data_IF_852751264528
#
_entry.id   IF_852751264528
#
_cell.length_a   1.000
_cell.length_b   1.000
_cell.length_c   1.000
_cell.angle_alpha   90.00
_cell.angle_beta   90.00
_cell.angle_gamma   90.00
#
_symmetry.space_group_name_H-M   'P 1'
#
loop_
_entity.id
_entity.type
_entity.pdbx_description
1 polymer ?
#
# COMPACT_ATOMS: atom_id res chain seq x y z
N UNK A 1 -18.88 -17.06 33.71
CA UNK A 1 -20.12 -16.44 33.73
C UNK A 1 -19.63 -15.76 32.61
N UNK A 2 -18.96 -16.16 31.34
CA UNK A 2 -18.39 -15.00 30.52
C UNK A 2 -18.36 -15.46 29.05
N UNK A 3 -19.70 -16.89 29.11
CA UNK A 3 -19.85 -17.39 27.65
C UNK A 3 -21.35 -17.56 26.91
N UNK A 4 -22.01 -16.24 27.98
CA UNK A 4 -23.66 -15.99 27.51
C UNK A 4 -24.29 -14.80 27.33
N UNK A 5 -23.31 -13.62 26.49
CA UNK A 5 -23.63 -12.59 26.18
C UNK A 5 -23.58 -12.64 24.54
N UNK A 6 -22.70 -13.32 23.79
CA UNK A 6 -22.51 -13.07 22.49
C UNK A 6 -24.10 -13.79 21.50
N UNK A 7 -24.71 -14.34 22.14
CA UNK A 7 -26.15 -14.71 21.39
C UNK A 7 -27.32 -13.85 21.66
N UNK A 8 -27.03 -12.71 21.59
CA UNK A 8 -27.78 -11.25 22.10
C UNK A 8 -28.23 -10.44 20.79
N UNK A 9 -27.48 -10.92 19.45
CA UNK A 9 -27.25 -10.05 18.31
C UNK A 9 -27.31 -10.41 17.07
N UNK A 10 -27.61 -10.08 15.88
CA UNK A 10 -27.56 -10.47 15.01
C UNK A 10 -26.03 -10.22 14.32
N UNK A 11 -24.98 -11.43 14.35
CA UNK A 11 -23.79 -11.62 13.37
C UNK A 11 -23.70 -10.44 12.31
N UNK A 12 -24.78 -9.90 11.46
CA UNK A 12 -24.19 -9.13 10.68
C UNK A 12 -24.98 -7.59 10.64
N UNK A 13 -25.79 -6.84 11.45
CA UNK A 13 -26.45 -6.00 11.25
C UNK A 13 -26.04 -5.44 12.65
N UNK A 14 -26.07 -6.50 14.05
CA UNK A 14 -25.90 -5.95 15.24
C UNK A 14 -27.04 -5.68 16.02
N UNK A 15 -28.33 -5.86 15.32
CA UNK A 15 -29.46 -6.11 16.04
C UNK A 15 -29.81 -7.16 17.03
N UNK A 16 -30.26 -6.65 18.40
CA UNK A 16 -30.88 -7.67 18.83
C UNK A 16 -31.35 -8.99 18.21
N UNK A 17 -31.22 -10.44 18.76
CA UNK A 17 -32.12 -11.73 18.11
C UNK A 17 -33.22 -11.39 19.23
N UNK A 18 -34.34 -11.97 18.80
CA UNK A 18 -35.73 -12.31 19.52
C UNK A 18 -35.96 -13.32 19.22
N UNK A 19 -35.64 -14.68 20.25
CA UNK A 19 -36.23 -16.16 20.06
C UNK A 19 -37.27 -16.28 20.42
N UNK A 20 -38.00 -15.26 20.56
CA UNK A 20 -39.61 -15.61 21.29
C UNK A 20 -40.23 -14.98 20.36
N UNK A 21 -39.49 -14.37 18.62
CA UNK A 21 -40.32 -14.67 17.46
C UNK A 21 -40.08 -15.09 16.33
N UNK A 22 -40.39 -16.28 15.89
CA UNK A 22 -39.20 -17.03 14.86
C UNK A 22 -38.82 -16.33 13.95
N UNK A 23 -40.12 -15.75 13.48
CA UNK A 23 -40.11 -14.70 12.18
C UNK A 23 -39.22 -13.68 11.52
N UNK A 24 -38.55 -13.43 12.93
CA UNK A 24 -37.51 -12.14 13.09
C UNK A 24 -36.54 -13.24 12.87
N UNK A 25 -36.03 -13.86 13.13
CA UNK A 25 -34.69 -15.43 12.38
C UNK A 25 -34.35 -15.12 11.45
N UNK A 26 -33.39 -15.46 10.79
CA UNK A 26 -32.86 -15.67 9.41
C UNK A 26 -33.26 -17.16 9.26
N UNK A 27 -32.97 -17.52 8.06
CA UNK A 27 -33.02 -18.75 7.82
C UNK A 27 -31.55 -19.15 6.58
N UNK A 28 -31.62 -20.33 7.42
CA UNK A 28 -30.13 -21.39 6.86
C UNK A 28 -30.20 -22.27 5.85
N UNK A 29 -29.33 -22.89 5.12
CA UNK A 29 -29.33 -22.91 3.18
C UNK A 29 -30.05 -24.49 3.66
N UNK A 30 -30.82 -25.05 4.80
CA UNK A 30 -31.02 -26.66 5.09
C UNK A 30 -33.33 -25.68 5.23
N UNK A 31 -33.14 -24.68 5.03
CA UNK A 31 -34.44 -23.35 5.51
C UNK A 31 -34.65 -23.74 6.96
N UNK A 32 -33.72 -23.84 7.86
CA UNK A 32 -34.28 -23.68 9.92
C UNK A 32 -33.54 -22.68 9.99
N UNK A 33 -33.97 -22.56 11.17
CA UNK A 33 -34.17 -20.62 11.42
C UNK A 33 -32.42 -20.77 12.09
N UNK A 34 -31.87 -19.28 11.84
CA UNK A 34 -30.96 -19.33 12.27
C UNK A 34 -30.67 -18.65 13.65
N UNK A 35 -29.54 -18.84 14.70
CA UNK A 35 -29.40 -18.42 15.81
C UNK A 35 -28.87 -17.78 15.93
N UNK A 36 -28.36 -16.47 14.65
CA UNK A 36 -27.16 -15.94 14.48
C UNK A 36 -27.92 -14.82 13.94
N UNK A 37 -28.41 -14.88 12.79
CA UNK A 37 -28.79 -13.75 11.96
C UNK A 37 -30.51 -13.40 12.01
N UNK A 38 -30.31 -11.96 11.58
CA UNK A 38 -32.00 -11.75 11.87
C UNK A 38 -32.58 -12.04 10.55
N UNK A 39 -34.06 -12.21 10.30
CA UNK A 39 -34.57 -12.31 8.83
C UNK A 39 -34.40 -11.25 7.70
N UNK A 40 -33.50 -10.32 8.04
CA UNK A 40 -33.22 -8.63 7.10
C UNK A 40 -32.00 -9.28 6.80
N UNK A 41 -31.09 -9.77 7.32
CA UNK A 41 -29.67 -10.17 7.35
C UNK A 41 -29.23 -11.72 6.22
N UNK A 42 -30.22 -12.60 6.37
CA UNK A 42 -30.07 -13.62 5.85
C UNK A 42 -31.56 -14.64 6.05
N UNK A 43 -30.94 -14.94 4.42
CA UNK A 43 -32.18 -16.01 3.70
C UNK A 43 -31.38 -16.97 3.15
N UNK A 44 -32.19 -18.42 3.35
CA UNK A 44 -31.96 -19.21 3.01
C UNK A 44 -30.49 -19.55 2.59
N UNK A 45 -29.68 -19.55 3.77
CA UNK A 45 -28.30 -19.63 3.63
C UNK A 45 -27.33 -17.98 2.95
N UNK A 46 -27.83 -17.24 2.52
CA UNK A 46 -27.48 -16.31 1.77
C UNK A 46 -28.02 -14.96 2.22
N UNK A 47 -26.76 -13.89 2.45
CA UNK A 47 -26.83 -12.71 2.91
C UNK A 47 -27.84 -11.81 1.33
N UNK A 48 -28.80 -11.47 2.04
CA UNK A 48 -30.48 -10.71 1.70
C UNK A 48 -29.75 -9.01 0.71
N UNK A 49 -28.58 -8.49 1.28
CA UNK A 49 -27.82 -7.37 0.64
C UNK A 49 -26.30 -7.67 0.74
N UNK A 50 -25.82 -7.02 -0.13
CA UNK A 50 -24.31 -6.90 -0.49
C UNK A 50 -23.67 -5.30 -0.31
N UNK A 51 -23.96 -4.82 1.29
CA UNK A 51 -23.30 -3.55 1.14
C UNK A 51 -22.31 -3.54 2.69
N UNK A 52 -21.27 -2.43 2.50
CA UNK A 52 -20.15 -2.40 3.40
C UNK A 52 -21.01 -1.75 5.18
N UNK A 53 -19.87 -1.68 5.50
CA UNK A 53 -19.96 -2.04 7.05
C UNK A 53 -20.87 -0.38 7.33
N UNK A 54 -20.68 0.28 6.81
CA UNK A 54 -20.77 1.95 7.02
C UNK A 54 -21.97 2.34 5.68
N UNK A 55 -22.12 1.33 5.00
CA UNK A 55 -23.68 1.47 4.98
C UNK A 55 -24.71 0.71 5.48
N UNK A 56 -24.46 -0.41 6.30
CA UNK A 56 -24.85 -0.79 7.41
C UNK A 56 -24.92 -0.30 8.82
N UNK A 57 -24.59 0.70 8.84
CA UNK A 57 -23.85 1.71 9.99
C UNK A 57 -25.40 2.89 9.64
N UNK A 58 -25.35 3.21 8.86
CA UNK A 58 -26.16 4.47 7.98
C UNK A 58 -27.77 3.94 7.62
N UNK A 59 -27.76 2.79 7.65
CA UNK A 59 -29.44 2.37 7.14
C UNK A 59 -29.74 2.12 9.03
N UNK A 60 -29.23 1.71 10.03
CA UNK A 60 -29.53 2.00 11.53
C UNK A 60 -29.44 3.32 11.69
N UNK A 61 -28.70 4.20 11.89
CA UNK A 61 -28.49 5.42 12.09
C UNK A 61 -30.07 6.69 11.86
N UNK A 62 -30.10 5.90 10.38
CA UNK A 62 -31.33 6.23 9.48
C UNK A 62 -32.61 5.97 10.01
N UNK A 63 -32.74 5.02 10.56
CA UNK A 63 -33.68 3.89 11.67
C UNK A 63 -33.51 3.83 12.84
N UNK A 64 -33.06 4.96 13.26
CA UNK A 64 -32.82 4.55 14.99
C UNK A 64 -33.98 4.45 15.80
N UNK A 65 -35.30 4.72 15.69
CA UNK A 65 -36.19 4.51 15.67
C UNK A 65 -36.60 3.29 16.15
N UNK A 66 -36.24 2.53 15.12
CA UNK A 66 -36.63 1.18 15.33
C UNK A 66 -35.67 0.31 15.81
N UNK A 67 -34.23 0.48 15.68
CA UNK A 67 -32.97 0.02 16.40
C UNK A 67 -33.84 -0.03 17.79
N UNK A 68 -33.89 1.05 18.13
CA UNK A 68 -34.56 1.51 19.75
C UNK A 68 -35.48 0.36 19.93
N UNK A 69 -36.70 0.51 19.32
CA UNK A 69 -37.97 -0.34 19.58
C UNK A 69 -37.30 -1.80 19.67
N UNK A 70 -36.41 -2.34 18.52
CA UNK A 70 -35.95 -3.77 18.59
C UNK A 70 -35.19 -3.84 20.10
N UNK A 71 -34.65 -3.17 20.73
CA UNK A 71 -33.34 -3.04 21.82
C UNK A 71 -33.99 -2.71 23.06
N UNK A 72 -35.36 -1.90 23.14
CA UNK A 72 -35.33 -1.46 24.60
C UNK A 72 -34.72 -0.27 24.61
N UNK A 73 -33.90 0.28 24.36
CA UNK A 73 -32.95 1.36 24.18
C UNK A 73 -33.71 3.16 24.04
N UNK A 74 -33.15 3.83 24.02
CA UNK A 74 -33.44 5.31 23.71
C UNK A 74 -31.97 5.85 22.92
N UNK A 75 -31.58 5.38 21.99
CA UNK A 75 -30.50 5.90 21.87
C UNK A 75 -30.43 7.51 20.89
N UNK A 76 -30.22 7.97 20.86
CA UNK A 76 -29.87 9.23 19.55
C UNK A 76 -29.55 8.31 18.29
N UNK A 77 -28.96 9.08 17.45
CA UNK A 77 -29.07 8.31 15.85
C UNK A 77 -26.78 9.01 16.75
N UNK A 78 -26.25 9.95 17.18
CA UNK A 78 -25.00 9.71 16.97
C UNK A 78 -24.54 8.79 17.92
N UNK A 79 -24.92 8.87 18.93
CA UNK A 79 -24.71 7.69 19.91
C UNK A 79 -24.77 6.06 19.45
N UNK A 80 -25.72 5.82 18.55
CA UNK A 80 -25.99 4.84 17.66
C UNK A 80 -25.01 4.27 16.91
N UNK A 81 -24.43 5.14 16.10
CA UNK A 81 -23.30 5.14 15.50
C UNK A 81 -22.38 5.10 16.03
N UNK A 82 -21.96 5.48 17.42
CA UNK A 82 -20.59 5.69 18.19
C UNK A 82 -20.77 3.92 18.42
N UNK A 83 -21.87 3.05 19.04
CA UNK A 83 -22.01 2.08 19.16
C UNK A 83 -21.91 1.38 18.25
N UNK A 84 -22.64 1.62 17.04
CA UNK A 84 -22.34 0.24 15.91
C UNK A 84 -20.93 0.46 14.96
N UNK A 85 -20.05 1.56 15.19
CA UNK A 85 -19.04 1.48 14.83
C UNK A 85 -17.62 0.94 15.67
N UNK A 86 -18.06 0.80 17.02
CA UNK A 86 -17.64 -0.23 17.85
C UNK A 86 -18.18 -1.53 17.61
N UNK A 87 -19.63 -2.03 17.56
CA UNK A 87 -19.67 -3.47 17.52
C UNK A 87 -19.55 -3.92 16.26
N UNK A 88 -19.91 -3.31 15.27
CA UNK A 88 -20.34 -4.16 13.56
C UNK A 88 -18.82 -4.96 13.20
N UNK A 89 -17.34 -4.34 13.40
CA UNK A 89 -15.89 -4.54 13.43
C UNK A 89 -15.91 -6.31 14.02
N UNK A 90 -16.45 -6.15 15.09
CA UNK A 90 -16.60 -7.82 16.07
C UNK A 90 -17.42 -8.95 15.47
N UNK A 91 -18.79 -9.06 14.68
CA UNK A 91 -19.59 -9.33 14.07
C UNK A 91 -18.69 -9.99 13.21
N UNK A 92 -19.17 -11.95 13.09
CA UNK A 92 -19.12 -12.40 12.13
C UNK A 92 -19.17 -12.18 10.74
N UNK A 93 -20.05 -11.48 9.85
CA UNK A 93 -19.78 -11.07 8.94
C UNK A 93 -18.50 -10.33 8.34
N UNK A 94 -18.44 -9.27 9.13
CA UNK A 94 -18.01 -8.10 9.07
C UNK A 94 -16.47 -8.60 9.20
N UNK A 95 -15.54 -9.32 10.68
CA UNK A 95 -14.82 -9.84 10.65
C UNK A 95 -14.18 -10.92 9.80
N UNK A 96 -14.95 -11.49 8.73
CA UNK A 96 -15.00 -12.75 7.89
C UNK A 96 -14.82 -11.83 6.58
N UNK A 97 -15.67 -11.12 6.45
CA UNK A 97 -14.96 -10.18 5.31
C UNK A 97 -13.54 -9.15 5.08
N UNK A 98 -13.43 -8.70 6.75
CA UNK A 98 -11.86 -7.90 6.97
C UNK A 98 -10.86 -8.87 6.84
N UNK A 99 -11.01 -10.26 7.29
CA UNK A 99 -10.26 -11.13 6.86
C UNK A 99 -9.71 -11.50 5.62
N UNK A 100 -10.76 -11.75 4.99
CA UNK A 100 -10.61 -12.11 3.43
C UNK A 100 -10.03 -11.10 2.93
N UNK A 101 -10.18 -9.71 3.01
CA UNK A 101 -9.64 -8.13 2.25
C UNK A 101 -7.88 -8.63 2.60
N UNK A 102 -7.44 -8.76 4.38
CA UNK A 102 -6.62 -8.56 4.19
C UNK A 102 -5.71 -9.90 3.61
N UNK A 103 -6.21 -11.26 3.43
CA UNK A 103 -5.63 -12.05 3.01
C UNK A 103 -5.56 -11.91 1.41
N UNK A 104 -6.85 -11.58 1.18
CA UNK A 104 -6.51 -10.73 -0.42
C UNK A 104 -5.33 -9.69 -0.70
N UNK A 105 -5.20 -8.99 0.05
CA UNK A 105 -4.31 -7.67 0.00
C UNK A 105 -2.64 -8.30 0.55
N UNK A 106 -2.41 -9.30 1.30
CA UNK A 106 -1.16 -9.65 0.64
C UNK A 106 -0.72 -10.57 0.07
N UNK A 107 -1.79 -11.76 -0.77
CA UNK A 107 -1.95 -12.22 -1.68
C UNK A 107 -1.00 -11.16 -3.07
N UNK A 108 -1.64 -10.44 -3.16
CA UNK A 108 -1.62 -8.82 -4.00
C UNK A 108 -0.38 -8.64 -3.90
N UNK A 109 0.12 -8.50 -2.41
CA UNK A 109 1.72 -7.82 -2.04
C UNK A 109 2.61 -8.82 -2.68
N UNK A 110 2.30 -9.52 -2.25
CA UNK A 110 3.32 -10.97 -2.69
C UNK A 110 3.44 -11.17 -4.08
N UNK A 111 2.33 -11.00 -4.99
CA UNK A 111 2.26 -10.97 -6.47
C UNK A 111 3.27 -9.80 -6.80
N UNK A 112 2.98 -8.38 -6.37
CA UNK A 112 3.42 -7.31 -6.65
C UNK A 112 5.06 -6.97 -6.40
N UNK A 113 5.35 -8.12 -5.39
CA UNK A 113 6.84 -8.28 -5.18
C UNK A 113 7.33 -9.23 -6.29
N UNK A 114 6.46 -10.41 -6.72
CA UNK A 114 7.62 -11.07 -7.31
C UNK A 114 7.17 -10.59 -8.74
N UNK A 115 6.79 -9.86 -9.50
CA UNK A 115 6.84 -8.91 -10.30
C UNK A 115 8.09 -8.02 -10.84
N UNK A 116 8.27 -7.25 -9.51
CA UNK A 116 9.50 -6.40 -9.16
C UNK A 116 10.68 -6.78 -9.54
N UNK A 117 10.79 -8.00 -8.85
CA UNK A 117 11.70 -9.59 -9.00
C UNK A 117 12.38 -9.95 -10.29
N UNK A 118 10.98 -9.90 -11.31
CA UNK A 118 10.91 -10.63 -12.21
C UNK A 118 10.26 -10.05 -13.45
N UNK A 119 10.81 -8.45 -13.89
CA UNK A 119 10.05 -7.56 -14.48
C UNK A 119 10.31 -8.14 -15.97
N UNK A 120 11.35 -8.31 -16.02
CA UNK A 120 11.21 -8.59 -17.68
C UNK A 120 11.51 -9.88 -17.83
N UNK A 121 11.28 -10.74 -17.52
CA UNK A 121 10.61 -12.50 -17.36
C UNK A 121 9.78 -12.93 -17.76
N UNK A 122 9.68 -13.89 -18.31
CA UNK A 122 8.52 -14.17 -18.51
C UNK A 122 7.54 -14.74 -17.57
N UNK A 123 6.04 -13.79 -17.04
CA UNK A 123 5.43 -13.55 -16.21
C UNK A 123 3.68 -14.32 -16.62
N UNK A 124 3.42 -15.18 -15.78
CA UNK A 124 2.26 -16.26 -16.33
C UNK A 124 1.24 -15.81 -15.20
N UNK A 125 0.48 -14.79 -15.22
CA UNK A 125 -1.26 -14.38 -14.44
C UNK A 125 -1.78 -15.79 -13.97
N UNK A 126 -1.92 -16.82 -14.93
CA UNK A 126 -2.51 -17.63 -14.08
C UNK A 126 -1.71 -18.47 -13.42
N UNK A 127 -0.28 -18.73 -13.65
CA UNK A 127 1.02 -19.72 -12.23
C UNK A 127 0.41 -18.49 -11.05
N UNK A 128 0.60 -17.24 -11.61
CA UNK A 128 0.29 -16.42 -9.72
C UNK A 128 -0.86 -16.56 -9.05
N UNK A 129 -2.21 -16.77 -10.04
CA UNK A 129 -3.73 -16.87 -9.43
C UNK A 129 -3.34 -18.53 -8.90
N UNK A 130 -2.52 -19.83 -9.16
CA UNK A 130 -2.48 -20.77 -8.87
C UNK A 130 -1.21 -20.65 -7.87
N UNK A 131 -0.43 -19.64 -7.29
CA UNK A 131 0.53 -19.70 -6.23
C UNK A 131 -0.47 -19.29 -5.21
N UNK A 132 -0.98 -17.82 -5.28
CA UNK A 132 -1.84 -17.44 -4.31
C UNK A 132 -3.34 -17.72 -3.74
N UNK A 133 -3.50 -19.44 -4.21
CA UNK A 133 -4.51 -19.76 -4.64
C UNK A 133 -5.94 -19.33 -4.68
N UNK A 134 -6.36 -18.31 -5.48
CA UNK A 134 -7.25 -18.27 -6.10
C UNK A 134 -8.04 -18.35 -7.36
N UNK A 135 -8.70 -18.68 -7.95
CA UNK A 135 -9.12 -18.71 -9.39
C UNK A 135 -8.85 -17.44 -10.05
N UNK A 136 -8.56 -17.92 -11.49
CA UNK A 136 -8.25 -16.90 -12.22
C UNK A 136 -9.06 -15.67 -12.70
N UNK A 137 -10.11 -16.12 -12.41
CA UNK A 137 -11.32 -15.15 -12.46
C UNK A 137 -11.17 -14.45 -11.41
N UNK A 138 -10.84 -14.74 -10.51
CA UNK A 138 -11.17 -14.00 -8.89
C UNK A 138 -10.09 -12.95 -8.77
N UNK A 139 -8.95 -13.85 -9.08
CA UNK A 139 -7.39 -12.86 -8.90
C UNK A 139 -7.33 -11.51 -9.84
N UNK A 140 -7.87 -11.68 -11.25
CA UNK A 140 -7.63 -10.49 -12.05
C UNK A 140 -9.10 -9.67 -11.29
N UNK A 141 -9.94 -9.78 -10.41
CA UNK A 141 -10.69 -8.76 -10.06
C UNK A 141 -10.38 -8.47 -8.55
N UNK A 142 -9.15 -9.59 -7.19
CA UNK A 142 -8.88 -8.57 -6.69
C UNK A 142 -7.68 -7.82 -6.80
N UNK A 143 -7.03 -8.06 -7.85
CA UNK A 143 -5.82 -7.29 -8.15
C UNK A 143 -6.10 -6.45 -9.03
N UNK A 144 -6.87 -6.04 -9.76
CA UNK A 144 -8.18 -4.36 -9.93
C UNK A 144 -7.92 -3.49 -8.38
N UNK A 145 -8.56 -4.58 -7.98
CA UNK A 145 -9.40 -3.80 -6.87
C UNK A 145 -8.22 -3.29 -5.58
N UNK A 146 -7.25 -4.04 -5.52
CA UNK A 146 -6.33 -3.44 -4.73
C UNK A 146 -5.08 -2.59 -5.11
N UNK A 147 -5.35 -2.94 -6.46
CA UNK A 147 -3.74 -2.36 -7.65
C UNK A 147 -4.72 -0.66 -8.71
N UNK A 148 -6.00 -1.11 -8.31
CA UNK A 148 -6.41 0.34 -9.48
C UNK A 148 -6.23 -0.37 -10.74
N UNK A 149 -5.40 -1.47 -11.26
CA UNK A 149 -5.00 -1.90 -12.82
C UNK A 149 -4.83 -3.17 -13.09
N UNK A 150 -5.32 -3.83 -14.10
CA UNK A 150 -5.35 -5.09 -14.60
C UNK A 150 -3.75 -5.85 -14.57
N UNK A 151 -3.71 -7.23 -14.01
CA UNK A 151 -2.72 -7.23 -14.16
C UNK A 151 -1.48 -6.98 -15.44
N UNK A 152 -2.27 -7.65 -16.63
CA UNK A 152 -1.34 -6.99 -17.82
C UNK A 152 -0.93 -5.59 -18.00
N UNK A 153 -1.85 -4.41 -17.74
CA UNK A 153 -1.50 -3.09 -17.88
C UNK A 153 -0.33 -2.78 -16.92
N UNK A 154 -0.22 -3.32 -15.27
CA UNK A 154 0.38 -2.92 -14.49
C UNK A 154 1.52 -3.46 -14.50
N UNK A 155 1.79 -4.46 -15.36
CA UNK A 155 3.21 -5.46 -15.18
C UNK A 155 4.13 -4.46 -16.58
N UNK A 156 2.95 -4.04 -17.82
CA UNK A 156 3.58 -3.20 -19.04
C UNK A 156 4.01 -1.66 -18.33
N UNK A 157 3.03 -1.05 -17.83
CA UNK A 157 3.52 0.13 -17.15
C UNK A 157 4.87 0.17 -16.26
N UNK A 158 4.93 -1.07 -15.08
CA UNK A 158 6.05 -1.20 -14.51
C UNK A 158 7.20 -1.29 -15.76
N UNK A 159 7.07 -1.64 -16.29
CA UNK A 159 8.32 -2.02 -18.01
C UNK A 159 8.67 -1.24 -18.31
N UNK A 160 7.69 -0.17 -18.95
CA UNK A 160 7.95 1.13 -19.95
C UNK A 160 8.52 2.02 -18.64
N UNK A 161 8.02 2.32 -17.78
CA UNK A 161 8.72 3.48 -16.38
C UNK A 161 10.03 3.09 -16.17
N UNK A 162 10.03 2.06 -15.84
CA UNK A 162 11.76 1.21 -15.76
C UNK A 162 12.79 2.01 -16.58
N UNK A 163 12.02 1.38 -17.93
CA UNK A 163 12.60 2.10 -18.93
C UNK A 163 13.30 3.47 -18.88
N UNK A 164 11.62 4.05 -18.76
CA UNK A 164 12.36 5.87 -19.29
C UNK A 164 13.11 5.91 -17.87
N UNK A 165 13.11 5.37 -16.59
CA UNK A 165 14.45 4.90 -15.51
C UNK A 165 15.75 5.09 -16.07
N UNK A 166 15.94 4.14 -16.58
CA UNK A 166 17.23 3.82 -17.35
C UNK A 166 17.52 5.38 -18.38
N UNK A 167 16.95 5.54 -18.87
CA UNK A 167 16.43 6.78 -20.28
C UNK A 167 17.35 8.04 -19.04
N UNK A 168 16.81 8.27 -18.32
CA UNK A 168 16.98 9.63 -17.78
C UNK A 168 17.87 9.56 -16.63
N UNK A 169 18.24 8.15 -16.15
CA UNK A 169 19.39 8.12 -14.73
C UNK A 169 20.82 7.59 -15.37
N UNK A 170 20.98 6.92 -16.47
CA UNK A 170 21.94 5.81 -17.27
C UNK A 170 22.49 6.57 -18.42
N UNK A 171 23.80 6.49 -19.15
CA UNK A 171 24.24 7.00 -20.37
C UNK A 171 24.02 5.75 -21.46
N UNK A 172 23.05 4.66 -21.02
CA UNK A 172 23.00 3.30 -21.66
C UNK A 172 22.67 3.87 -23.27
N UNK A 173 22.58 3.44 -24.15
CA UNK A 173 22.27 3.58 -25.52
C UNK A 173 20.81 2.91 -25.30
N UNK A 174 19.94 3.35 -26.35
CA UNK A 174 18.46 2.70 -26.60
C UNK A 174 18.79 1.13 -27.18
N UNK A 175 19.70 0.55 -27.68
CA UNK A 175 19.82 -0.47 -28.19
C UNK A 175 20.45 -1.29 -26.55
N UNK A 176 21.22 -1.16 -25.98
CA UNK A 176 21.45 -1.55 -25.01
C UNK A 176 20.63 -1.83 -23.96
N UNK A 177 19.44 -0.60 -24.32
CA UNK A 177 18.17 -0.78 -23.03
C UNK A 177 17.48 -1.88 -23.32
N UNK A 178 17.22 -1.62 -25.23
CA UNK A 178 16.71 -2.70 -25.80
C UNK A 178 16.92 -3.75 -25.32
N UNK A 179 18.46 -4.32 -25.22
CA UNK A 179 18.60 -5.72 -24.67
C UNK A 179 18.58 -6.07 -23.25
N UNK A 180 18.14 -5.20 -22.66
CA UNK A 180 17.54 -5.89 -21.36
C UNK A 180 16.06 -6.19 -21.37
N UNK A 181 15.62 -5.98 -21.78
CA UNK A 181 14.10 -6.08 -22.29
C UNK A 181 13.73 -7.23 -23.07
N UNK A 182 12.10 -7.94 -22.66
CA UNK A 182 12.02 -9.13 -23.21
C UNK A 182 10.78 -8.81 -24.61
N UNK A 183 11.43 -7.29 -24.94
CA UNK A 183 10.51 -6.79 -26.18
C UNK A 183 11.58 -7.77 -27.69
N UNK A 184 10.75 -8.39 -28.50
CA UNK A 184 11.24 -9.20 -29.36
C UNK A 184 11.86 -8.16 -30.60
N UNK A 185 11.66 -6.78 -30.50
CA UNK A 185 11.85 -6.02 -31.82
C UNK A 185 11.88 -4.42 -31.07
N UNK A 186 13.38 -4.06 -31.30
CA UNK A 186 13.17 -2.17 -31.56
C UNK A 186 11.76 -1.42 -31.47
N UNK A 187 11.29 -2.06 -32.53
CA UNK A 187 10.13 -1.33 -33.29
C UNK A 187 8.80 -1.69 -32.03
N UNK A 188 9.18 -2.64 -31.43
CA UNK A 188 7.81 -3.23 -30.49
C UNK A 188 8.07 -2.22 -29.01
N UNK A 189 9.21 -1.76 -29.15
CA UNK A 189 9.08 -0.98 -27.94
C UNK A 189 9.50 0.33 -27.98
N UNK A 190 9.73 0.63 -29.33
CA UNK A 190 9.44 2.45 -29.67
C UNK A 190 7.86 2.58 -29.82
N UNK A 191 7.28 1.77 -30.00
CA UNK A 191 5.82 1.61 -30.28
C UNK A 191 4.68 1.82 -29.10
N UNK A 192 5.43 1.04 -27.80
CA UNK A 192 5.18 0.80 -27.18
C UNK A 192 5.22 1.89 -26.12
N UNK A 193 6.22 2.68 -25.67
CA UNK A 193 6.59 3.47 -25.09
C UNK A 193 6.28 4.91 -25.68
N UNK A 194 6.36 4.76 -27.03
CA UNK A 194 5.54 6.32 -27.62
C UNK A 194 4.19 6.62 -27.62
N UNK A 195 3.50 5.10 -27.05
CA UNK A 195 2.14 4.90 -26.64
C UNK A 195 1.67 5.40 -25.71
N UNK A 196 2.74 5.23 -24.58
CA UNK A 196 2.68 5.21 -22.84
C UNK A 196 3.06 6.61 -22.63
N UNK A 197 4.02 7.20 -22.98
CA UNK A 197 4.58 8.52 -22.58
C UNK A 197 4.29 9.78 -23.64
N UNK A 198 3.85 9.51 -25.22
CA UNK A 198 3.35 10.42 -25.73
C UNK A 198 4.23 10.87 -26.74
N UNK A 199 5.90 10.58 -26.73
CA UNK A 199 6.97 10.92 -27.21
C UNK A 199 7.97 9.63 -27.54
N UNK A 200 9.09 9.76 -28.45
CA UNK A 200 9.92 8.64 -28.39
C UNK A 200 10.79 8.42 -27.40
N UNK A 201 11.56 7.32 -27.44
CA UNK A 201 12.76 7.46 -26.40
C UNK A 201 13.43 8.38 -26.35
N UNK A 202 14.49 8.65 -27.80
CA UNK A 202 15.17 9.85 -28.10
C UNK A 202 14.56 11.05 -27.25
N UNK A 203 13.63 11.38 -28.17
CA UNK A 203 12.88 12.50 -27.68
C UNK A 203 12.67 12.62 -25.88
N UNK A 204 12.47 11.51 -25.05
CA UNK A 204 12.08 11.53 -23.80
C UNK A 204 13.79 11.79 -22.86
N UNK A 205 14.47 11.29 -23.52
CA UNK A 205 16.20 11.21 -22.71
C UNK A 205 16.57 12.55 -23.49
N UNK A 206 16.26 13.68 -24.52
CA UNK A 206 16.34 14.61 -24.34
C UNK A 206 15.76 15.61 -24.02
N UNK A 207 14.66 15.75 -23.35
CA UNK A 207 13.74 16.60 -22.76
C UNK A 207 14.71 16.35 -21.03
N UNK A 208 15.34 15.23 -20.72
CA UNK A 208 15.67 15.46 -19.33
C UNK A 208 17.48 15.48 -19.25
N UNK A 209 17.87 15.36 -20.17
CA UNK A 209 19.73 15.75 -20.45
C UNK A 209 19.41 17.48 -20.35
N UNK A 210 18.95 17.81 -20.56
CA UNK A 210 18.56 19.64 -20.94
C UNK A 210 18.18 19.97 -19.38
N UNK A 211 18.02 19.39 -18.66
CA UNK A 211 17.96 19.77 -17.09
C UNK A 211 18.93 19.68 -16.24
N UNK A 212 19.82 18.53 -16.37
CA UNK A 212 21.05 18.34 -16.00
C UNK A 212 22.34 19.09 -16.35
N UNK A 213 22.29 20.55 -16.96
CA UNK A 213 23.62 21.23 -17.60
C UNK A 213 23.26 22.67 -16.75
N UNK A 214 23.07 22.11 -15.45
CA UNK A 214 24.00 23.12 -14.40
C UNK A 214 24.93 22.80 -13.83
N UNK A 215 25.91 24.53 -14.04
CA UNK A 215 27.20 24.44 -13.48
C UNK A 215 27.14 23.69 -12.25
N UNK A 216 28.61 23.35 -12.09
CA UNK A 216 29.04 22.38 -10.61
C UNK A 216 29.31 23.43 -9.82
N UNK A 217 28.25 22.80 -8.79
CA UNK A 217 27.46 23.26 -8.06
C UNK A 217 28.94 24.01 -6.71
N UNK A 218 29.06 24.69 -5.78
CA UNK A 218 29.95 25.19 -4.92
C UNK A 218 29.60 24.50 -4.03
N UNK A 219 28.81 23.25 -3.92
CA UNK A 219 28.35 22.38 -2.89
C UNK A 219 28.18 21.46 -2.83
N UNK A 220 28.25 20.19 -3.18
CA UNK A 220 28.10 18.73 -3.51
C UNK A 220 27.49 18.45 -2.07
N UNK A 221 26.03 17.55 -2.48
CA UNK A 221 26.25 16.99 -0.72
C UNK A 221 26.77 15.56 -0.65
N UNK A 222 27.51 15.27 0.11
CA UNK A 222 28.19 14.56 0.75
C UNK A 222 27.43 13.11 1.14
N UNK A 223 27.85 11.45 0.15
CA UNK A 223 27.33 10.73 -0.09
C UNK A 223 28.52 9.85 0.76
N UNK A 224 27.61 8.76 1.79
CA UNK A 224 28.67 7.52 2.37
C UNK A 224 28.12 6.12 1.86
N UNK A 225 29.16 5.77 0.88
CA UNK A 225 28.49 4.59 0.41
C UNK A 225 28.96 3.20 1.24
N UNK A 226 28.02 2.64 1.11
CA UNK A 226 27.92 1.49 1.92
C UNK A 226 26.71 0.08 1.68
N UNK A 227 27.74 -1.04 2.20
CA UNK A 227 26.30 -2.63 1.80
C UNK A 227 26.06 -2.43 2.74
N UNK A 228 24.34 -2.42 2.22
CA UNK A 228 23.41 -3.02 3.70
C UNK A 228 22.86 -4.44 3.33
N UNK A 229 22.49 -5.13 4.17
CA UNK A 229 21.71 -6.10 4.70
C UNK A 229 20.26 -6.05 3.95
N UNK A 230 19.87 -7.06 3.69
CA UNK A 230 18.45 -6.57 3.58
C UNK A 230 17.50 -6.77 4.33
N UNK A 231 16.84 -5.42 4.98
CA UNK A 231 15.88 -5.17 5.67
C UNK A 231 14.47 -5.34 5.45
N UNK A 232 14.05 -5.16 6.68
CA UNK A 232 11.92 -5.54 6.90
C UNK A 232 11.65 -4.25 6.80
N UNK A 233 10.83 -3.98 6.72
CA UNK A 233 9.64 -3.25 7.22
C UNK A 233 8.18 -3.27 7.24
N UNK A 234 7.11 -2.82 8.28
CA UNK A 234 5.70 -3.50 8.33
C UNK A 234 5.63 -1.84 7.72
N UNK A 235 4.91 -2.16 6.61
CA UNK A 235 4.61 -0.90 5.91
C UNK A 235 2.71 -0.66 5.56
N UNK A 236 2.17 0.45 5.48
CA UNK A 236 1.07 0.92 5.12
C UNK A 236 1.46 1.45 3.43
N UNK A 237 0.93 1.17 2.82
CA UNK A 237 1.24 1.38 1.13
C UNK A 237 -0.31 3.10 1.39
N UNK A 238 0.46 3.99 1.24
CA UNK A 238 -0.33 5.45 1.32
C UNK A 238 -1.28 5.40 0.13
N UNK A 239 -0.88 5.77 -1.48
CA UNK A 239 -1.87 5.56 -2.32
C UNK A 239 -2.21 7.02 -2.32
N UNK A 240 -3.35 6.86 -2.50
CA UNK A 240 -4.35 8.82 -2.94
C UNK A 240 -4.60 9.73 -1.35
N UNK A 241 -4.26 8.77 -0.18
CA UNK A 241 -4.20 9.52 0.89
C UNK A 241 -3.88 10.66 1.19
N UNK A 242 -2.65 10.73 0.64
CA UNK A 242 -1.87 12.09 0.97
C UNK A 242 -3.10 13.32 0.47
N UNK A 243 -4.08 13.31 0.08
CA UNK A 243 -4.91 14.08 -0.36
C UNK A 243 -5.82 14.23 0.96
N UNK A 244 -5.69 13.48 1.71
CA UNK A 244 -6.84 13.57 2.92
C UNK A 244 -6.03 13.53 4.10
N UNK A 245 -6.06 14.47 4.78
CA UNK A 245 -5.03 14.97 6.06
C UNK A 245 -5.93 14.13 7.23
N UNK A 246 -6.98 13.53 7.44
CA UNK A 246 -7.62 12.33 8.22
C UNK A 246 -7.19 11.21 7.67
N UNK A 247 -7.06 11.08 6.51
CA UNK A 247 -6.63 9.62 6.36
C UNK A 247 -5.02 9.01 6.78
N UNK A 248 -4.23 10.31 5.98
CA UNK A 248 -3.33 10.07 6.46
C UNK A 248 -2.82 10.29 8.30
N UNK A 249 -3.31 10.99 8.89
CA UNK A 249 -3.64 10.65 10.11
C UNK A 249 -3.38 9.65 10.58
N UNK A 250 -4.84 8.99 10.15
CA UNK A 250 -5.25 7.22 10.42
C UNK A 250 -4.07 6.34 10.79
N UNK A 251 -2.99 6.60 9.07
CA UNK A 251 -1.85 5.67 8.58
C UNK A 251 -0.77 6.08 9.76
N UNK A 252 -0.92 7.08 10.36
CA UNK A 252 0.31 6.98 11.39
C UNK A 252 -0.42 6.49 12.81
N UNK A 253 -1.38 6.70 13.21
CA UNK A 253 -2.04 6.09 14.18
C UNK A 253 -1.94 4.61 14.18
N UNK A 254 -2.01 4.03 13.09
CA UNK A 254 -1.97 2.73 12.85
C UNK A 254 -0.62 2.16 13.40
N UNK A 255 0.53 3.20 12.65
CA UNK A 255 2.17 2.63 12.79
C UNK A 255 2.29 3.26 14.29
N UNK A 256 1.78 4.06 15.01
CA UNK A 256 2.09 3.99 16.19
C UNK A 256 1.56 3.24 17.49
N UNK A 257 0.57 2.87 16.95
CA UNK A 257 -0.48 1.54 17.23
C UNK A 257 0.19 0.28 17.21
N UNK A 258 0.86 -0.21 16.49
CA UNK A 258 1.75 -1.24 16.17
C UNK A 258 2.82 -1.28 16.71
N UNK A 259 3.47 -0.12 16.80
CA UNK A 259 4.97 -0.25 17.11
C UNK A 259 4.92 -0.42 18.99
N UNK A 260 3.32 0.50 19.38
CA UNK A 260 2.99 0.08 20.98
C UNK A 260 2.98 -1.78 21.21
N UNK A 261 2.06 -1.70 20.28
CA UNK A 261 1.76 -3.68 20.82
C UNK A 261 2.63 -4.46 20.34
N UNK A 262 3.12 -4.03 19.39
CA UNK A 262 4.47 -5.28 18.83
C UNK A 262 5.55 -5.22 18.67
N UNK A 263 6.41 -4.09 19.25
CA UNK A 263 7.75 -3.47 19.27
C UNK A 263 8.24 -2.60 20.51
N UNK A 264 7.36 -2.83 21.67
CA UNK A 264 7.98 -1.76 22.83
C UNK A 264 9.52 -2.38 23.12
N UNK A 265 10.17 -3.40 22.72
CA UNK A 265 11.74 -3.87 23.35
C UNK A 265 12.37 -3.94 22.19
N UNK A 266 12.06 -3.25 20.97
CA UNK A 266 12.82 -2.65 19.93
C UNK A 266 13.62 -1.00 19.88
N UNK A 267 14.78 -1.16 20.40
CA UNK A 267 15.28 0.25 20.90
C UNK A 267 15.85 0.78 18.97
N UNK A 268 15.58 0.15 18.26
CA UNK A 268 16.18 0.67 16.90
C UNK A 268 14.59 0.53 15.77
N UNK A 269 13.50 0.43 16.01
CA UNK A 269 12.53 0.64 15.33
C UNK A 269 12.31 2.30 15.05
N UNK A 270 12.74 2.30 13.87
CA UNK A 270 12.94 4.06 12.97
C UNK A 270 11.84 3.50 12.31
N UNK A 271 11.36 4.62 12.15
CA UNK A 271 10.11 4.85 10.95
C UNK A 271 10.93 5.22 9.48
N UNK A 272 10.43 4.43 8.57
CA UNK A 272 10.94 4.45 6.86
C UNK A 272 9.88 4.66 6.28
N UNK A 273 10.26 5.41 5.41
CA UNK A 273 9.57 5.99 3.49
C UNK A 273 10.03 4.83 2.96
N UNK A 274 9.51 4.53 1.87
CA UNK A 274 9.75 3.41 0.78
C UNK A 274 8.80 3.69 -0.87
N UNK A 275 9.89 4.60 -1.43
CA UNK A 275 8.68 4.77 -2.94
C UNK A 275 9.98 3.82 -3.84
N UNK A 276 9.09 3.04 -4.44
CA UNK A 276 9.20 2.01 -5.17
C UNK A 276 9.46 2.37 -6.72
N UNK A 277 8.99 4.16 -7.00
CA UNK A 277 8.85 4.57 -8.00
C UNK A 277 9.95 5.91 -8.60
N UNK A 278 9.97 6.20 -9.69
CA UNK A 278 10.45 7.25 -9.93
C UNK A 278 9.37 8.45 -9.93
N UNK A 279 9.59 9.36 -9.07
CA UNK A 279 8.53 10.70 -9.06
C UNK A 279 8.45 11.62 -10.09
N UNK A 280 9.88 11.59 -11.38
CA UNK A 280 9.56 12.11 -12.08
C UNK A 280 8.78 11.75 -13.29
N UNK A 281 8.80 10.54 -13.24
CA UNK A 281 8.19 9.41 -14.57
C UNK A 281 6.65 8.97 -13.90
N UNK A 282 6.58 8.36 -12.94
CA UNK A 282 5.56 7.46 -12.37
C UNK A 282 4.29 9.25 -11.68
N UNK A 283 3.31 9.04 -12.46
CA UNK A 283 2.05 9.48 -12.12
C UNK A 283 1.56 9.19 -10.26
N UNK A 284 0.90 10.74 -9.80
CA UNK A 284 1.10 10.64 -8.58
C UNK A 284 -0.32 9.31 -7.77
N UNK A 285 -1.16 9.04 -8.41
CA UNK A 285 -2.21 8.37 -8.69
C UNK A 285 -1.32 7.11 -8.21
N UNK A 286 -0.43 6.65 -9.49
CA UNK A 286 0.21 5.17 -9.71
C UNK A 286 1.13 4.92 -8.80
N UNK A 287 2.00 5.63 -8.03
CA UNK A 287 3.08 5.92 -7.34
C UNK A 287 2.60 5.05 -5.88
N UNK A 288 3.72 4.01 -5.86
CA UNK A 288 3.54 3.11 -4.74
C UNK A 288 4.70 3.52 -3.77
N UNK A 289 3.99 4.47 -2.80
CA UNK A 289 4.54 4.83 -1.82
C UNK A 289 4.08 4.74 -0.44
N UNK A 290 4.92 4.07 0.42
CA UNK A 290 4.93 3.51 1.56
C UNK A 290 5.34 4.19 2.76
N UNK A 291 4.78 4.26 3.84
CA UNK A 291 5.40 4.36 5.27
C UNK A 291 5.21 3.51 5.93
N UNK A 292 6.66 2.86 6.72
CA UNK A 292 6.51 2.34 8.28
C UNK A 292 6.99 1.81 8.64
N UNK A 293 7.96 0.69 9.75
CA UNK A 293 8.93 0.67 10.67
C UNK A 293 9.81 0.08 10.48
N UNK A 294 11.27 0.07 10.81
CA UNK A 294 12.16 -1.12 10.26
C UNK A 294 11.76 -1.92 11.42
N UNK A 295 12.17 -3.24 11.12
CA UNK A 295 11.43 -4.61 12.24
C UNK A 295 12.86 -5.36 12.02
N UNK A 296 13.14 -5.83 12.99
CA UNK A 296 14.35 -7.26 13.22
C UNK A 296 13.31 -8.34 13.56
N UNK A 297 13.53 -9.22 12.80
CA UNK A 297 13.26 -10.58 12.03
C UNK A 297 11.85 -10.57 11.57
N UNK A 298 10.99 -11.27 12.41
CA UNK A 298 9.95 -11.95 11.92
C UNK A 298 8.61 -10.78 12.99
N UNK A 299 8.15 -9.90 12.03
CA UNK A 299 7.02 -9.36 12.09
C UNK A 299 5.84 -9.51 11.75
N UNK A 300 4.51 -9.39 12.64
CA UNK A 300 3.00 -9.70 11.91
C UNK A 300 2.45 -8.88 10.89
N UNK A 301 1.92 -9.38 9.94
CA UNK A 301 0.88 -8.20 9.25
C UNK A 301 -0.14 -7.92 10.17
N UNK A 302 -0.79 -6.95 9.95
CA UNK A 302 -1.89 -6.52 10.72
C UNK A 302 -2.67 -5.71 10.16
N UNK A 303 -4.27 -5.80 9.51
CA UNK A 303 -5.16 -5.04 9.11
C UNK A 303 -4.43 -4.79 7.12
N UNK A 304 -4.11 -3.54 7.35
CA UNK A 304 -2.98 -3.03 5.90
C UNK A 304 -1.41 -2.96 6.00
N UNK A 305 -1.14 -3.20 7.43
CA UNK A 305 -0.04 -3.25 7.63
C UNK A 305 0.69 -4.71 7.00
N UNK A 306 1.72 -4.55 5.92
CA UNK A 306 2.75 -5.96 5.53
C UNK A 306 3.58 -5.74 5.07
N UNK A 307 4.77 -6.85 5.64
CA UNK A 307 6.04 -6.73 5.71
C UNK A 307 6.51 -6.49 4.19
N UNK A 308 7.40 -5.89 4.32
CA UNK A 308 8.37 -5.77 3.26
C UNK A 308 9.95 -5.63 3.07
N UNK A 309 10.29 -6.44 2.03
CA UNK A 309 12.08 -6.28 2.50
C UNK A 309 12.36 -5.58 1.45
N UNK A 310 13.36 -4.56 2.15
CA UNK A 310 14.26 -3.68 1.21
C UNK A 310 15.70 -4.26 0.80
N UNK A 311 15.45 -4.24 -0.57
CA UNK A 311 16.44 -5.07 -1.17
C UNK A 311 17.96 -5.13 -0.28
N UNK A 312 19.26 -6.19 -0.02
CA UNK A 312 20.46 -5.61 0.46
C UNK A 312 21.03 -5.06 -0.91
N UNK A 313 22.10 -4.60 -0.51
CA UNK A 313 23.10 -4.12 -1.82
C UNK A 313 24.27 -2.75 -1.54
N UNK A 314 24.89 -2.18 -2.17
CA UNK A 314 25.65 -1.05 -2.16
C UNK A 314 24.77 -0.16 -2.40
N UNK A 315 24.67 0.99 -1.18
CA UNK A 315 23.82 2.51 -1.40
C UNK A 315 24.84 3.66 -1.07
N UNK A 316 24.44 4.20 -1.99
CA UNK A 316 24.60 5.85 -1.60
C UNK A 316 23.46 6.12 -0.64
N UNK A 317 24.12 6.98 1.02
CA UNK A 317 23.43 7.44 1.99
C UNK A 317 23.80 8.57 2.19
N UNK A 318 22.81 9.43 1.51
CA UNK A 318 22.53 11.08 1.77
C UNK A 318 22.27 11.63 3.92
N UNK A 319 22.93 12.35 4.34
CA UNK A 319 22.08 12.89 5.69
C UNK A 319 21.64 14.45 4.94
N UNK A 320 20.20 14.40 5.10
CA UNK A 320 19.68 15.67 5.46
C UNK A 320 19.07 16.22 6.94
N UNK A 321 19.10 17.04 6.94
CA UNK A 321 18.68 18.05 8.29
C UNK A 321 17.86 19.21 7.74
N UNK A 322 16.83 19.11 8.67
CA UNK A 322 15.72 20.19 8.00
C UNK A 322 14.36 19.28 8.01
N UNK A 323 13.43 20.46 7.30
CA UNK A 323 12.30 20.28 7.04
C UNK A 323 12.02 18.90 6.17
N UNK A 324 11.04 17.82 6.54
CA UNK A 324 10.28 16.93 5.50
C UNK A 324 9.88 17.79 3.96
N UNK A 325 9.14 18.81 4.07
CA UNK A 325 8.86 19.38 2.53
C UNK A 325 10.02 19.93 1.94
N UNK A 326 10.80 20.08 2.07
CA UNK A 326 12.51 20.51 1.44
C UNK A 326 13.11 19.16 0.72
N UNK A 327 12.67 17.76 1.15
CA UNK A 327 12.93 16.77 0.90
C UNK A 327 12.82 16.87 -0.57
N UNK A 328 12.37 16.54 -1.52
CA UNK A 328 12.03 16.77 -3.02
C UNK A 328 12.60 17.72 -3.28
N UNK A 329 13.18 18.75 -2.94
CA UNK A 329 14.09 19.55 -3.88
C UNK A 329 15.85 18.78 -3.16
N UNK A 330 16.04 18.45 -1.68
CA UNK A 330 17.45 17.70 -1.89
C UNK A 330 17.63 16.40 -3.03
N UNK A 331 16.72 16.10 -3.47
CA UNK A 331 16.45 14.37 -3.99
C UNK A 331 17.01 15.00 -5.64
N UNK A 332 16.51 16.39 -5.90
CA UNK A 332 16.51 17.59 -7.22
C UNK A 332 18.40 17.34 -6.79
N UNK A 333 18.83 17.62 -6.02
CA UNK A 333 20.68 18.03 -5.50
C UNK A 333 20.73 17.06 -6.02
N UNK A 334 20.62 15.85 -5.28
CA UNK A 334 21.01 14.22 -5.26
C UNK A 334 21.22 14.11 -6.91
N UNK A 335 20.30 13.97 -7.62
CA UNK A 335 19.95 13.31 -9.39
C UNK A 335 20.63 14.30 -9.94
N UNK A 336 20.72 15.98 -9.86
CA UNK A 336 21.27 16.86 -10.83
C UNK A 336 22.70 17.36 -10.51
N UNK A 337 23.21 16.72 -9.11
CA UNK A 337 24.43 17.25 -9.24
C UNK A 337 25.32 16.43 -8.21
N UNK A 338 24.71 14.95 -7.48
CA UNK A 338 26.11 14.51 -7.18
C UNK A 338 25.65 13.40 -8.29
N UNK A 339 24.88 12.60 -8.80
CA UNK A 339 25.18 11.13 -9.80
C UNK A 339 25.69 11.84 -11.19
N UNK A 340 26.00 12.66 -11.30
CA UNK A 340 26.32 13.01 -13.22
C UNK A 340 28.32 12.89 -12.90
N UNK A 341 28.60 13.58 -11.46
CA UNK A 341 29.86 13.72 -11.20
C UNK A 341 30.41 12.48 -10.25
N UNK A 342 29.58 11.60 -9.73
CA UNK A 342 29.94 10.14 -9.28
C UNK A 342 30.11 9.17 -10.22
N UNK A 343 31.12 8.62 -9.49
CA UNK A 343 30.92 6.94 -10.79
C UNK A 343 30.05 5.71 -10.13
N UNK A 344 29.01 6.61 -10.09
CA UNK A 344 27.88 5.70 -9.49
C UNK A 344 26.29 5.81 -10.55
N UNK A 345 25.87 4.73 -10.47
CA UNK A 345 24.25 5.00 -11.63
C UNK A 345 23.60 4.28 -10.54
N UNK A 346 22.24 4.96 -10.20
CA UNK A 346 21.04 4.29 -9.66
C UNK A 346 20.39 2.72 -10.13
N UNK A 347 20.91 2.17 -9.39
CA UNK A 347 20.51 0.86 -9.78
C UNK A 347 19.46 0.35 -9.72
N UNK A 348 17.98 1.13 -9.48
CA UNK A 348 16.46 0.83 -10.19
C UNK A 348 15.70 1.95 -9.14
N UNK A 349 14.93 2.25 -9.29
CA UNK A 349 13.78 3.53 -9.11
C UNK A 349 13.43 3.35 -7.41
N UNK A 350 13.54 2.44 -6.71
CA UNK A 350 13.34 2.06 -5.25
C UNK A 350 14.44 3.01 -4.75
N UNK A 351 14.00 3.71 -3.78
CA UNK A 351 14.40 4.75 -2.71
C UNK A 351 13.88 4.32 -1.34
N UNK A 352 14.35 4.69 -0.32
CA UNK A 352 13.67 4.89 1.02
C UNK A 352 14.42 5.76 2.06
N UNK A 353 13.64 6.37 2.96
CA UNK A 353 14.32 7.62 4.03
C UNK A 353 14.37 6.94 5.23
N UNK A 354 15.21 6.40 5.70
CA UNK A 354 14.91 6.49 7.80
C UNK A 354 14.95 7.79 8.71
N UNK A 355 14.02 8.03 9.20
CA UNK A 355 13.96 9.47 10.02
C UNK A 355 14.53 8.52 11.38
N UNK A 356 15.75 9.87 11.27
CA UNK A 356 16.39 9.16 13.02
C UNK A 356 15.82 10.08 14.29
N UNK A 357 15.22 11.09 14.08
CA UNK A 357 13.91 11.64 14.92
C UNK A 357 13.07 11.64 15.15
N UNK A 358 11.89 11.98 16.08
CA UNK A 358 10.79 12.15 16.05
C UNK A 358 10.28 13.95 15.47
N UNK A 359 9.27 14.49 14.74
CA UNK A 359 8.64 15.81 15.25
C UNK A 359 8.27 16.17 15.96
N UNK A 360 7.67 15.30 16.99
CA UNK A 360 6.98 15.48 18.08
C UNK A 360 7.80 15.66 19.22
N UNK A 361 9.26 15.32 18.65
CA UNK A 361 10.29 15.86 20.40
C UNK A 361 11.48 16.63 20.05
N UNK A 362 11.61 16.91 18.42
CA UNK A 362 12.53 17.46 17.36
C UNK A 362 12.22 18.53 17.01
N UNK A 363 12.85 19.72 17.01
CA UNK A 363 12.12 21.05 16.08
C UNK A 363 12.11 20.57 14.37
N UNK A 364 11.62 21.87 13.63
CA UNK A 364 12.03 20.97 12.15
C UNK A 364 13.55 21.25 11.84
N UNK A 365 14.01 22.45 12.19
CA UNK A 365 15.42 22.70 11.97
C UNK A 365 16.57 21.23 12.39
N UNK A 366 15.79 20.99 13.57
CA UNK A 366 16.45 19.49 14.42
C UNK A 366 16.80 18.33 13.60
N UNK A 367 15.47 18.14 12.67
CA UNK A 367 14.85 16.88 12.26
C UNK A 367 16.21 16.17 11.35
N UNK A 368 16.35 14.89 11.50
CA UNK A 368 17.47 14.22 10.55
C UNK A 368 16.71 13.10 9.60
N UNK A 369 16.85 12.97 8.75
CA UNK A 369 16.78 12.07 7.40
C UNK A 369 17.69 11.57 7.15
N UNK A 370 17.89 10.21 7.02
CA UNK A 370 18.98 9.42 6.27
C UNK A 370 17.57 8.67 4.74
N UNK A 371 18.70 8.96 3.26
CA UNK A 371 17.77 8.90 2.30
C UNK A 371 19.11 8.08 1.73
N UNK A 372 18.39 6.65 1.34
CA UNK A 372 19.22 5.83 1.05
C UNK A 372 19.02 5.56 -0.85
N UNK A 373 19.42 5.41 -1.80
CA UNK A 373 19.48 5.35 -2.90
C UNK A 373 20.21 4.23 -3.52
N UNK A 374 20.20 2.92 -3.75
CA UNK A 374 20.51 1.65 -4.33
C UNK A 374 21.25 1.72 -5.75
N UNK A 375 22.61 1.71 -5.30
CA UNK A 375 24.08 1.97 -6.76
C UNK A 375 24.47 1.34 -7.28
N UNK A 376 24.87 0.76 -8.52
CA UNK A 376 26.08 0.27 -9.06
C UNK A 376 27.13 1.31 -9.84
N UNK A 377 28.39 0.27 -9.80
CA UNK A 377 29.38 1.08 -10.40
C UNK A 377 29.12 1.41 -11.79
#
# INVERSE_FOLDING_TARGET
MEQIADKQYCQSCGMPLRFDVEEYLGTNADHSYSDEYCYYCLKDGSYTVDISMNEMVDIWVKYTDKYNWYSGTDYTPQELRTLLNKRLPTLKRWRQKEMTQHVHYEAINWVRTYIDQNLFQEIDPEQLAKIVNLSFFHFRKVFRNVTGENIGTYIQRLRLEYIAHLLITTGQSIEEIGMQTNYQTKFSLAKAFKKHFGISMSAYREKYESVNASQEPDSMPEAKIMRINTLKAVCIEVGDTFRDKYAYTTIWKQLLHYKAVHLQNAPSSLFVSISQDNPLITPMEQRRFYIGILVEGSAKSEGKLSLREIPGGMYAVFRYKGSYSDLPEFYKTIYNQWFPYSMYHQKRPLTFEVYLNSPDETPVEGLLTEIYIPIDK
#
